data_IF_093815276761
#
_entry.id   IF_093815276761
#
_cell.length_a   1.000
_cell.length_b   1.000
_cell.length_c   1.000
_cell.angle_alpha   90.00
_cell.angle_beta   90.00
_cell.angle_gamma   90.00
#
_symmetry.space_group_name_H-M   'P 1'
#
loop_
_entity.id
_entity.type
_entity.pdbx_description
1 polymer ?
#
# COMPACT_ATOMS: atom_id res chain seq x y z
N UNK A 1 61.63 -11.73 -19.58
CA UNK A 1 60.58 -10.99 -18.47
C UNK A 1 59.29 -10.58 -18.90
N UNK A 2 58.33 -11.33 -18.50
CA UNK A 2 56.90 -11.04 -19.25
C UNK A 2 56.26 -10.72 -18.28
N UNK A 3 55.44 -9.61 -17.98
CA UNK A 3 54.82 -9.08 -16.34
C UNK A 3 52.90 -10.12 -16.99
N UNK A 4 52.75 -10.67 -15.87
CA UNK A 4 51.28 -11.44 -15.86
C UNK A 4 50.53 -10.27 -15.38
N UNK A 5 49.24 -9.94 -16.54
CA UNK A 5 48.15 -9.43 -16.08
C UNK A 5 47.34 -10.27 -15.80
N UNK A 6 47.43 -9.96 -13.89
CA UNK A 6 46.29 -10.14 -13.49
C UNK A 6 44.92 -9.59 -13.17
N UNK A 7 43.78 -10.17 -13.89
CA UNK A 7 42.25 -9.58 -14.39
C UNK A 7 41.86 -9.76 -13.53
N UNK A 8 41.38 -8.75 -12.39
CA UNK A 8 40.45 -8.40 -11.29
C UNK A 8 39.39 -8.37 -12.11
N UNK A 9 38.54 -10.18 -11.52
CA UNK A 9 37.39 -10.26 -12.41
C UNK A 9 36.15 -9.68 -10.63
N UNK A 10 35.98 -7.98 -10.70
CA UNK A 10 34.61 -7.59 -10.16
C UNK A 10 33.17 -8.20 -10.08
N UNK A 11 33.15 -9.47 -9.08
CA UNK A 11 31.81 -10.01 -9.26
C UNK A 11 31.09 -8.52 -8.58
N UNK A 12 29.94 -8.67 -9.37
CA UNK A 12 29.11 -7.58 -8.87
C UNK A 12 27.81 -8.49 -8.38
N UNK A 13 28.01 -8.16 -7.05
CA UNK A 13 26.59 -8.52 -6.80
C UNK A 13 25.32 -7.97 -6.76
N UNK A 14 24.58 -8.59 -7.48
CA UNK A 14 23.40 -8.06 -7.64
C UNK A 14 21.98 -8.63 -6.78
N UNK A 15 22.27 -7.35 -5.69
CA UNK A 15 21.17 -7.37 -4.97
C UNK A 15 19.94 -7.70 -4.97
N UNK A 16 19.69 -8.78 -5.20
CA UNK A 16 18.04 -8.75 -5.31
C UNK A 16 17.57 -8.57 -3.82
N UNK A 17 16.72 -7.08 -4.05
CA UNK A 17 15.98 -6.28 -3.18
C UNK A 17 15.41 -7.89 -2.38
N UNK A 18 15.27 -8.77 -1.48
CA UNK A 18 14.38 -9.97 -1.12
C UNK A 18 13.28 -9.05 -0.87
N UNK A 19 12.48 -9.57 -1.09
CA UNK A 19 10.75 -9.35 -0.05
C UNK A 19 10.69 -9.80 1.49
N UNK A 20 11.94 -9.59 1.90
CA UNK A 20 11.91 -10.08 3.29
C UNK A 20 10.51 -9.38 4.32
N UNK A 21 9.55 -10.29 4.56
CA UNK A 21 8.71 -9.56 5.00
C UNK A 21 9.01 -9.87 6.76
N UNK A 22 9.20 -8.73 7.70
CA UNK A 22 9.28 -8.50 9.19
C UNK A 22 8.53 -9.76 9.54
N UNK A 23 9.05 -10.36 11.07
CA UNK A 23 7.75 -10.89 11.64
C UNK A 23 6.94 -10.14 12.64
N UNK A 24 5.98 -10.33 13.10
CA UNK A 24 5.08 -9.81 13.80
C UNK A 24 6.19 -10.15 15.36
N UNK A 25 6.37 -8.59 15.91
CA UNK A 25 6.39 -8.88 17.36
C UNK A 25 5.91 -9.81 18.00
N UNK A 26 6.90 -10.06 19.41
CA UNK A 26 6.04 -10.97 19.97
C UNK A 26 4.89 -9.78 21.40
N UNK A 27 4.48 -10.85 21.90
CA UNK A 27 3.51 -9.98 23.10
C UNK A 27 2.12 -9.56 22.45
N UNK A 28 1.98 -9.78 21.54
CA UNK A 28 0.65 -9.26 20.85
C UNK A 28 -0.34 -9.36 21.47
N UNK A 29 -1.35 -7.99 21.33
CA UNK A 29 -2.75 -8.28 22.36
C UNK A 29 -3.30 -7.51 21.31
N UNK A 30 -4.91 -8.32 21.57
CA UNK A 30 -5.88 -7.78 20.59
C UNK A 30 -7.02 -7.19 21.70
N UNK A 31 -6.30 -6.52 22.84
CA UNK A 31 -6.70 -5.13 23.45
C UNK A 31 -6.25 -4.48 23.14
N UNK A 32 -7.58 -3.44 23.21
CA UNK A 32 -6.97 -1.98 22.01
C UNK A 32 -6.30 -1.00 23.48
N UNK A 33 -5.40 -0.56 23.53
CA UNK A 33 -4.68 0.37 23.95
C UNK A 33 -6.00 1.77 24.55
N UNK A 34 -5.64 2.48 25.97
CA UNK A 34 -5.51 3.59 25.98
C UNK A 34 -5.95 4.46 25.29
N UNK A 35 -7.13 5.53 24.74
CA UNK A 35 -7.07 6.32 23.35
C UNK A 35 -7.15 5.84 21.96
N UNK A 36 -7.32 5.00 21.91
CA UNK A 36 -7.37 3.97 20.56
C UNK A 36 -8.46 4.20 19.85
N UNK A 37 -9.78 4.58 20.53
CA UNK A 37 -11.15 5.05 20.03
C UNK A 37 -11.18 6.62 19.32
N UNK A 38 -10.01 7.50 20.57
CA UNK A 38 -9.89 8.70 19.67
C UNK A 38 -9.17 8.60 18.54
N UNK A 39 -7.83 7.86 18.17
CA UNK A 39 -7.29 7.93 17.51
C UNK A 39 -7.70 7.15 16.35
N UNK A 40 -8.79 6.52 16.00
CA UNK A 40 -9.53 5.61 14.97
C UNK A 40 -10.23 6.94 14.74
N UNK A 41 -11.03 7.91 15.64
CA UNK A 41 -11.82 8.78 14.80
C UNK A 41 -11.03 10.09 14.01
N UNK A 42 -10.05 10.50 14.70
CA UNK A 42 -9.39 11.68 14.30
C UNK A 42 -8.78 11.20 12.84
N UNK A 43 -8.63 9.97 12.42
CA UNK A 43 -7.92 9.52 11.42
C UNK A 43 -9.07 9.17 10.50
N UNK A 44 -10.41 8.43 10.60
CA UNK A 44 -11.57 8.41 10.14
C UNK A 44 -11.89 10.15 9.59
N UNK A 45 -11.78 10.37 10.18
CA UNK A 45 -12.06 12.04 9.70
C UNK A 45 -11.36 12.66 8.57
N UNK A 46 -9.82 11.83 8.51
CA UNK A 46 -8.99 12.15 7.14
C UNK A 46 -9.32 11.60 6.06
N UNK A 47 -10.70 12.26 5.39
CA UNK A 47 -11.61 11.40 4.19
C UNK A 47 -10.99 12.56 3.43
N UNK A 48 -9.94 13.40 3.07
CA UNK A 48 -9.12 13.90 1.91
C UNK A 48 -8.00 13.70 2.01
N UNK A 49 -7.59 13.06 1.36
CA UNK A 49 -5.97 12.94 1.30
C UNK A 49 -5.30 12.61 0.13
N UNK A 50 -3.86 13.10 -0.21
CA UNK A 50 -2.96 12.48 -1.06
C UNK A 50 -1.60 11.80 -0.14
N UNK A 51 -1.21 11.03 -1.21
CA UNK A 51 -0.45 10.04 -0.25
C UNK A 51 0.32 9.87 -1.68
N UNK A 52 2.05 9.68 -1.35
CA UNK A 52 3.21 9.50 -2.70
C UNK A 52 3.96 8.04 -1.83
N UNK A 53 4.34 7.33 -2.94
CA UNK A 53 5.23 6.27 -2.09
C UNK A 53 5.77 4.95 -3.32
N UNK A 54 6.04 3.80 -2.47
CA UNK A 54 6.31 2.66 -3.81
C UNK A 54 5.33 1.64 -3.15
N UNK A 55 4.78 1.00 -4.67
CA UNK A 55 4.55 -0.13 -4.18
C UNK A 55 4.62 -1.36 -4.57
N UNK A 56 5.40 -2.98 -4.48
CA UNK A 56 5.77 -3.84 -4.60
C UNK A 56 4.48 -4.67 -4.32
N UNK A 57 4.13 -5.98 -5.29
CA UNK A 57 3.40 -7.02 -5.22
C UNK A 57 4.27 -8.76 -5.71
N UNK A 58 3.87 -9.18 -5.00
CA UNK A 58 4.47 -10.82 -5.21
C UNK A 58 3.26 -11.34 -5.24
N UNK A 59 2.77 -12.48 -6.12
CA UNK A 59 2.44 -13.51 -6.29
C UNK A 59 2.89 -14.66 -7.20
N UNK A 60 2.37 -15.68 -6.48
CA UNK A 60 2.48 -16.83 -7.09
C UNK A 60 3.38 -17.05 -8.83
N UNK A 61 2.47 -16.51 -9.83
CA UNK A 61 2.31 -16.22 -11.36
C UNK A 61 3.30 -14.92 -11.54
N UNK A 62 3.56 -13.58 -10.37
CA UNK A 62 4.03 -12.15 -11.09
C UNK A 62 4.77 -11.71 -9.54
N UNK A 63 5.45 -10.97 -10.33
CA UNK A 63 5.52 -10.07 -9.13
C UNK A 63 5.92 -9.01 -9.91
N UNK A 64 6.08 -7.61 -8.99
CA UNK A 64 6.39 -6.32 -9.65
C UNK A 64 6.15 -5.27 -8.78
N UNK A 65 7.34 -3.85 -9.22
CA UNK A 65 7.15 -2.92 -8.22
C UNK A 65 6.74 -1.81 -8.81
N UNK A 66 6.29 -0.89 -8.67
CA UNK A 66 5.77 0.58 -9.14
C UNK A 66 6.03 1.91 -8.27
N UNK A 67 6.11 3.08 -8.30
CA UNK A 67 5.60 4.40 -7.74
C UNK A 67 4.54 4.85 -7.77
N UNK A 68 4.34 5.22 -6.83
CA UNK A 68 2.56 5.68 -6.41
C UNK A 68 3.44 7.35 -6.23
N UNK A 69 2.63 7.85 -7.68
CA UNK A 69 3.09 9.03 -7.80
C UNK A 69 2.17 10.24 -6.96
N UNK A 70 0.68 9.65 -7.46
CA UNK A 70 0.13 10.19 -6.69
C UNK A 70 -1.31 9.14 -6.25
N UNK A 71 -1.74 9.08 -5.09
CA UNK A 71 -3.03 8.30 -4.52
C UNK A 71 -3.77 9.36 -4.17
N UNK A 72 -4.83 10.49 -4.41
CA UNK A 72 -6.22 11.14 -3.87
C UNK A 72 -7.34 10.39 -3.94
N UNK A 73 -7.42 10.87 -2.27
CA UNK A 73 -9.06 10.12 -2.23
C UNK A 73 -9.89 11.37 -1.46
N UNK A 74 -10.95 11.36 -2.21
CA UNK A 74 -11.78 12.86 -2.08
C UNK A 74 -13.06 12.08 -1.18
N UNK A 75 -13.16 11.46 -0.40
CA UNK A 75 -14.61 10.87 0.32
C UNK A 75 -14.30 9.40 -0.06
N UNK A 76 -15.63 8.62 -1.10
CA UNK A 76 -15.52 7.42 -1.33
C UNK A 76 -14.26 7.18 -3.37
N UNK A 77 -14.16 8.46 -3.87
CA UNK A 77 -13.82 8.04 -5.08
C UNK A 77 -12.10 8.32 -4.91
N UNK A 78 -11.29 7.84 -5.06
CA UNK A 78 -9.74 7.70 -5.76
C UNK A 78 -9.12 8.20 -6.81
N UNK A 79 -8.02 8.65 -7.32
CA UNK A 79 -7.55 8.98 -8.50
C UNK A 79 -6.01 8.84 -8.03
N UNK A 80 -5.86 7.34 -8.49
CA UNK A 80 -3.81 6.56 -8.15
C UNK A 80 -3.61 6.62 -9.18
N UNK A 81 -2.30 7.29 -9.59
CA UNK A 81 -1.52 7.32 -10.75
C UNK A 81 -0.66 6.42 -10.06
N UNK A 82 0.65 5.40 -10.90
CA UNK A 82 1.38 4.24 -10.95
C UNK A 82 2.57 4.52 -12.12
N UNK A 83 3.55 4.58 -11.82
CA UNK A 83 4.64 4.24 -13.04
C UNK A 83 5.29 2.99 -12.42
N UNK A 84 5.36 2.48 -13.42
CA UNK A 84 5.74 1.05 -13.54
C UNK A 84 6.67 0.61 -14.54
N UNK A 85 7.99 0.48 -14.43
CA UNK A 85 9.03 -0.15 -15.47
C UNK A 85 8.53 -1.50 -15.98
N UNK A 86 8.01 -2.17 -14.80
CA UNK A 86 7.71 -3.62 -14.61
C UNK A 86 6.91 -4.53 -15.55
N UNK A 87 5.81 -3.56 -15.92
CA UNK A 87 4.51 -3.91 -16.64
C UNK A 87 4.46 -3.63 -17.88
N UNK A 88 5.66 -3.05 -18.37
CA UNK A 88 5.89 -2.46 -19.78
C UNK A 88 4.60 -1.45 -20.18
N UNK A 89 4.00 -0.75 -19.34
CA UNK A 89 2.33 -0.34 -19.00
C UNK A 89 2.77 1.29 -19.09
N UNK A 90 4.03 1.37 -18.81
CA UNK A 90 4.29 3.10 -18.40
C UNK A 90 3.48 3.37 -17.47
N UNK A 91 2.91 4.43 -16.75
CA UNK A 91 1.73 5.45 -16.48
C UNK A 91 0.35 4.95 -16.68
N UNK A 92 0.30 3.98 -15.71
CA UNK A 92 -1.13 3.92 -15.28
C UNK A 92 -2.02 4.73 -14.31
N UNK A 93 -3.27 4.90 -14.52
CA UNK A 93 -4.21 5.61 -13.72
C UNK A 93 -5.56 4.77 -13.20
N UNK A 94 -5.82 4.75 -12.25
CA UNK A 94 -7.02 4.10 -11.68
C UNK A 94 -7.70 5.38 -11.05
N UNK A 95 -8.79 4.74 -11.44
CA UNK A 95 -10.48 5.93 -10.50
C UNK A 95 -11.29 5.02 -10.63
N UNK A 96 -11.65 5.74 -9.34
CA UNK A 96 -13.11 4.70 -9.09
C UNK A 96 -13.63 5.33 -7.82
N UNK A 97 -15.01 4.19 -7.46
CA UNK A 97 -15.25 4.69 -5.91
C UNK A 97 -16.11 2.62 -5.92
N UNK A 98 -16.20 2.74 -4.49
CA UNK A 98 -16.60 1.37 -4.38
C UNK A 98 -17.71 0.83 -5.41
N UNK A 99 -17.19 -0.29 -6.13
CA UNK A 99 -18.20 -1.26 -6.90
C UNK A 99 -17.64 -0.78 -8.27
N UNK A 100 -17.16 0.33 -8.98
CA UNK A 100 -16.60 1.29 -9.64
C UNK A 100 -15.51 1.32 -10.19
N UNK A 101 -14.17 0.68 -11.23
CA UNK A 101 -13.22 1.17 -11.42
C UNK A 101 -13.31 2.03 -13.25
N UNK A 102 -12.30 2.67 -13.04
CA UNK A 102 -11.61 3.42 -14.35
C UNK A 102 -10.22 2.76 -14.46
N UNK A 103 -9.76 2.15 -15.57
CA UNK A 103 -8.19 2.40 -15.83
C UNK A 103 -7.93 2.75 -16.88
N UNK A 104 -6.69 3.65 -17.03
CA UNK A 104 -5.99 4.40 -18.06
C UNK A 104 -4.52 3.55 -18.46
N UNK A 105 -4.51 3.48 -19.47
CA UNK A 105 -3.15 2.77 -19.87
C UNK A 105 -1.84 3.81 -20.23
N UNK A 106 -0.91 3.83 -20.43
CA UNK A 106 0.18 4.53 -20.91
C UNK A 106 0.22 4.74 -22.46
N UNK A 107 -0.81 4.05 -23.11
CA UNK A 107 -0.98 4.27 -24.45
C UNK A 107 -2.32 5.29 -25.12
N UNK A 108 -3.06 5.27 -23.61
CA UNK A 108 -4.06 6.07 -23.74
C UNK A 108 -5.61 4.66 -23.60
N UNK A 109 -5.59 3.77 -23.92
CA UNK A 109 -6.82 2.83 -24.07
C UNK A 109 -7.19 2.97 -22.39
N UNK A 110 -8.65 2.96 -22.56
CA UNK A 110 -9.11 3.27 -21.44
C UNK A 110 -10.06 1.74 -20.75
N UNK A 111 -10.53 1.31 -19.95
CA UNK A 111 -11.26 0.13 -19.16
C UNK A 111 -12.05 0.54 -18.26
N UNK A 112 -13.72 0.23 -18.11
CA UNK A 112 -14.23 0.42 -17.19
C UNK A 112 -15.00 -0.98 -16.74
N UNK A 113 -15.24 -0.69 -15.51
CA UNK A 113 -15.72 -1.77 -14.76
C UNK A 113 -16.37 -1.91 -13.01
N UNK A 114 -17.51 -2.39 -13.46
CA UNK A 114 -18.43 -2.74 -12.07
C UNK A 114 -17.48 -3.62 -10.93
N UNK A 115 -16.43 -4.57 -11.57
CA UNK A 115 -15.66 -4.96 -10.58
C UNK A 115 -14.39 -4.66 -10.79
N UNK A 116 -13.61 -3.78 -9.66
CA UNK A 116 -12.55 -2.99 -9.93
C UNK A 116 -11.42 -4.21 -9.73
N UNK A 117 -11.87 -5.56 -9.07
CA UNK A 117 -10.31 -6.35 -8.52
C UNK A 117 -10.37 -6.81 -9.60
N UNK A 118 -11.82 -7.23 -10.56
CA UNK A 118 -11.83 -8.52 -11.75
C UNK A 118 -10.61 -7.57 -13.07
N UNK A 119 -10.91 -5.89 -13.33
CA UNK A 119 -10.49 -5.02 -13.84
C UNK A 119 -8.91 -5.27 -13.60
N UNK A 120 -8.64 -4.50 -12.49
CA UNK A 120 -7.34 -4.80 -11.71
C UNK A 120 -6.36 -5.75 -12.75
N UNK A 121 -6.90 -7.15 -12.06
CA UNK A 121 -6.09 -8.26 -12.50
C UNK A 121 -6.43 -8.63 -13.60
N UNK A 122 -6.89 -8.46 -14.62
CA UNK A 122 -7.00 -8.86 -15.80
C UNK A 122 -5.77 -8.00 -16.59
N UNK A 123 -5.96 -6.64 -16.25
CA UNK A 123 -5.01 -5.41 -17.28
C UNK A 123 -3.67 -5.65 -16.30
N UNK A 124 -3.01 -5.69 -15.37
CA UNK A 124 -1.76 -5.74 -14.64
C UNK A 124 -1.81 -7.37 -14.24
N UNK A 125 -2.32 -8.70 -13.76
CA UNK A 125 -2.43 -9.56 -13.08
C UNK A 125 -2.39 -9.64 -11.62
N UNK A 126 -2.19 -8.30 -11.15
CA UNK A 126 -2.36 -8.30 -9.79
C UNK A 126 -3.93 -8.37 -9.26
N UNK A 127 -3.92 -8.96 -8.15
CA UNK A 127 -5.44 -9.16 -7.03
C UNK A 127 -5.13 -8.00 -5.86
N UNK A 128 -5.50 -7.20 -5.80
CA UNK A 128 -5.25 -6.12 -4.87
C UNK A 128 -6.82 -5.54 -4.54
N UNK A 129 -7.18 -5.74 -3.00
CA UNK A 129 -8.21 -5.37 -2.54
C UNK A 129 -8.49 -4.02 -2.50
N UNK A 130 -9.04 -2.84 -3.49
CA UNK A 130 -8.95 -1.66 -3.45
C UNK A 130 -9.74 -0.72 -2.56
N UNK A 131 -10.99 -1.71 -2.16
CA UNK A 131 -11.76 -1.21 -0.78
C UNK A 131 -11.09 -0.97 0.37
N UNK A 132 -10.36 -2.10 0.49
CA UNK A 132 -9.93 -2.83 2.17
C UNK A 132 -8.60 -1.60 1.87
N UNK A 133 -8.25 -1.48 0.70
CA UNK A 133 -6.53 -0.38 0.56
C UNK A 133 -6.78 0.75 0.94
N UNK A 134 -8.37 1.49 0.75
CA UNK A 134 -8.20 3.30 1.17
C UNK A 134 -8.18 3.13 2.34
N UNK A 135 -8.43 1.93 3.67
CA UNK A 135 -8.78 2.19 4.88
C UNK A 135 -7.35 1.74 5.57
N UNK A 136 -7.13 0.38 4.80
CA UNK A 136 -5.88 0.49 5.47
C UNK A 136 -4.31 1.00 5.39
N UNK A 137 -4.35 1.75 4.46
CA UNK A 137 -3.14 2.72 4.11
C UNK A 137 -3.03 3.99 5.38
N UNK A 138 -4.74 3.94 5.89
CA UNK A 138 -4.49 4.92 6.95
C UNK A 138 -4.34 4.62 8.82
N UNK A 139 -4.29 3.15 8.37
CA UNK A 139 -4.14 2.04 9.78
C UNK A 139 -5.94 1.86 10.43
N UNK A 140 -6.86 1.58 9.56
CA UNK A 140 -8.33 1.34 9.98
C UNK A 140 -8.68 -0.10 9.31
N UNK A 141 -9.56 -0.36 9.96
CA UNK A 141 -10.51 -1.43 9.19
C UNK A 141 -11.34 -0.78 8.23
N UNK A 142 -11.54 -1.83 7.39
CA UNK A 142 -12.59 -1.63 6.38
C UNK A 142 -13.84 -1.50 7.48
N UNK A 143 -15.14 -0.43 7.19
CA UNK A 143 -16.40 -0.34 7.97
C UNK A 143 -16.92 -1.81 7.30
N UNK A 144 -18.39 -2.52 7.84
CA UNK A 144 -19.18 -3.29 7.98
C UNK A 144 -18.88 -5.01 7.85
N UNK A 145 -17.22 -4.90 7.71
CA UNK A 145 -16.85 -6.18 8.16
C UNK A 145 -16.35 -6.47 9.07
N UNK A 146 -15.85 -8.04 9.75
CA UNK A 146 -15.19 -8.53 10.57
C UNK A 146 -13.90 -8.25 10.46
N UNK A 147 -13.12 -7.59 11.43
CA UNK A 147 -11.80 -7.56 11.58
C UNK A 147 -11.23 -7.51 13.08
N UNK A 148 -9.95 -8.39 13.00
CA UNK A 148 -8.99 -8.40 14.29
C UNK A 148 -8.24 -7.50 14.02
N UNK A 149 -7.53 -6.67 15.31
CA UNK A 149 -6.93 -5.70 15.59
C UNK A 149 -5.77 -6.42 16.83
N UNK A 150 -4.53 -6.35 16.16
CA UNK A 150 -3.24 -6.49 17.02
C UNK A 150 -2.31 -5.56 17.54
N UNK A 151 -1.97 -5.76 18.63
CA UNK A 151 -1.38 -4.06 19.19
C UNK A 151 0.11 -5.04 19.90
N UNK A 152 1.22 -4.09 19.41
CA UNK A 152 2.55 -4.21 20.27
C UNK A 152 2.34 -4.37 22.00
N UNK A 153 3.80 -4.38 22.54
CA UNK A 153 3.94 -4.15 23.88
C UNK A 153 3.92 -2.43 24.08
N UNK A 154 4.13 -1.61 22.91
CA UNK A 154 3.75 -0.26 23.33
C UNK A 154 2.69 0.22 23.23
N UNK A 155 1.43 -0.64 22.64
CA UNK A 155 0.32 -0.02 22.05
C UNK A 155 -0.16 0.49 20.85
N UNK A 156 1.13 0.02 20.07
CA UNK A 156 0.85 0.62 18.22
C UNK A 156 0.03 -0.80 17.59
N UNK A 157 -0.44 -0.12 16.90
CA UNK A 157 -1.40 -1.29 16.00
C UNK A 157 -0.31 -1.86 14.82
N UNK A 158 0.09 -3.52 15.53
CA UNK A 158 0.71 -4.15 14.52
C UNK A 158 0.15 -4.22 13.28
N UNK A 159 -0.77 -5.35 13.62
CA UNK A 159 -2.09 -5.47 12.67
C UNK A 159 -3.16 -5.54 12.43
N UNK A 160 -3.80 -5.88 10.98
CA UNK A 160 -4.87 -5.57 11.29
C UNK A 160 -5.33 -6.92 10.04
N UNK A 161 -6.12 -7.88 10.38
CA UNK A 161 -6.64 -9.13 10.32
C UNK A 161 -8.59 -9.04 9.51
N UNK A 162 -8.71 -9.25 8.18
CA UNK A 162 -9.49 -8.56 7.59
C UNK A 162 -9.54 -9.12 6.07
N UNK A 163 -10.77 -9.29 5.65
CA UNK A 163 -10.64 -10.42 4.30
C UNK A 163 -10.04 -11.31 4.04
N UNK A 164 -9.65 -12.14 5.05
CA UNK A 164 -8.22 -12.92 5.05
C UNK A 164 -6.84 -12.47 4.66
N UNK A 165 -6.81 -11.15 4.22
CA UNK A 165 -5.10 -10.34 4.38
C UNK A 165 -4.93 -10.53 6.18
N UNK A 166 -4.02 -10.25 6.48
CA UNK A 166 -3.12 -9.81 7.33
C UNK A 166 -2.27 -9.10 6.88
N UNK A 167 -3.13 -7.47 7.58
CA UNK A 167 -1.72 -6.06 7.09
C UNK A 167 -1.19 -5.61 8.11
N UNK A 168 0.56 -5.82 8.16
CA UNK A 168 1.43 -5.56 9.07
C UNK A 168 1.58 -4.18 8.82
N UNK A 169 1.74 -3.31 10.12
CA UNK A 169 2.29 -2.02 9.74
C UNK A 169 3.64 -2.16 10.38
N UNK A 170 5.00 -2.17 9.54
CA UNK A 170 6.14 -2.21 10.12
C UNK A 170 6.71 -0.67 10.23
N UNK A 171 6.13 0.38 10.16
CA UNK A 171 6.57 1.71 10.52
C UNK A 171 5.49 2.63 10.46
N UNK A 172 5.72 3.18 11.30
CA UNK A 172 4.69 4.60 11.33
C UNK A 172 5.37 6.00 11.37
N UNK A 173 5.23 7.24 11.36
CA UNK A 173 5.46 8.29 11.32
C UNK A 173 4.32 9.35 11.12
N UNK A 174 5.14 10.61 11.50
CA UNK A 174 4.10 12.23 11.79
C UNK A 174 4.19 13.17 10.65
N UNK A 175 3.53 12.46 9.83
CA UNK A 175 3.67 13.43 8.53
C UNK A 175 2.92 14.86 8.60
N UNK A 176 1.81 14.86 9.40
CA UNK A 176 1.10 15.78 9.40
C UNK A 176 0.70 16.59 10.84
N UNK A 177 0.59 17.64 11.60
CA UNK A 177 0.95 17.73 12.85
C UNK A 177 -0.48 18.27 13.20
N UNK A 178 -1.59 17.95 12.19
CA UNK A 178 -2.84 17.77 13.00
C UNK A 178 -3.28 16.41 13.22
N UNK A 179 -2.85 15.48 12.82
CA UNK A 179 -2.92 13.91 12.92
C UNK A 179 -2.19 13.09 13.17
N UNK A 180 -2.69 12.05 14.18
CA UNK A 180 -1.83 11.13 14.78
C UNK A 180 -0.80 10.61 13.79
N UNK A 181 0.43 9.99 14.50
CA UNK A 181 1.25 9.23 13.06
C UNK A 181 0.35 8.49 12.09
N UNK A 182 0.75 8.44 11.05
CA UNK A 182 0.38 7.21 10.00
C UNK A 182 1.19 6.59 9.14
N UNK A 183 0.43 5.26 8.98
CA UNK A 183 1.54 4.19 8.30
C UNK A 183 2.51 4.96 7.58
N UNK A 184 4.01 4.29 7.89
CA UNK A 184 5.14 4.38 6.73
C UNK A 184 5.05 3.60 5.62
N UNK A 185 5.41 2.02 6.40
CA UNK A 185 5.08 0.98 5.49
C UNK A 185 4.44 0.01 6.17
N UNK A 186 3.70 -0.44 4.84
CA UNK A 186 2.67 -1.65 4.93
C UNK A 186 3.46 -2.55 4.60
N UNK A 187 2.89 -4.33 5.33
CA UNK A 187 2.98 -5.52 4.03
C UNK A 187 1.89 -6.04 4.51
N UNK A 188 0.73 -6.01 3.51
CA UNK A 188 -0.52 -7.24 3.19
C UNK A 188 -0.41 -8.62 2.98
N UNK A 189 -1.10 -9.55 3.56
CA UNK A 189 -0.17 -11.00 3.31
C UNK A 189 -1.44 -11.77 2.49
N UNK A 190 -2.17 -12.47 2.16
CA UNK A 190 -3.09 -13.57 1.29
C UNK A 190 -2.42 -14.21 1.25
N UNK A 191 -2.22 -15.94 1.63
CA UNK A 191 -1.71 -16.78 1.12
C UNK A 191 -0.26 -16.39 1.02
N UNK A 192 0.29 -16.95 -0.67
CA UNK A 192 1.34 -16.53 -0.85
C UNK A 192 1.50 -15.04 -1.77
N UNK A 193 0.32 -14.37 -1.51
CA UNK A 193 0.64 -12.92 -2.02
C UNK A 193 0.99 -11.83 -0.81
N UNK A 194 1.24 -11.02 -1.42
CA UNK A 194 2.20 -10.10 -0.78
C UNK A 194 2.14 -8.70 -1.45
N UNK A 195 1.90 -7.46 -0.69
CA UNK A 195 1.78 -6.50 -1.30
C UNK A 195 1.95 -5.16 0.04
N UNK A 196 3.22 -4.65 -0.49
CA UNK A 196 3.84 -3.92 0.67
C UNK A 196 3.84 -2.07 0.05
N UNK A 197 3.45 -1.60 0.78
CA UNK A 197 3.56 -0.12 0.13
C UNK A 197 4.69 0.84 1.41
N UNK A 198 5.29 1.48 0.81
CA UNK A 198 6.61 2.16 1.16
C UNK A 198 5.49 3.93 1.06
N UNK A 199 5.37 4.31 2.16
CA UNK A 199 4.83 5.83 1.86
C UNK A 199 5.74 6.70 2.22
N UNK A 200 6.20 7.93 1.06
CA UNK A 200 6.81 8.90 1.41
C UNK A 200 6.21 10.32 2.18
N UNK A 201 5.14 10.11 1.38
CA UNK A 201 4.52 11.48 1.60
C UNK A 201 2.87 11.52 2.29
N UNK A 202 2.67 12.34 3.11
CA UNK A 202 0.78 12.10 2.98
C UNK A 202 0.55 13.85 3.49
N UNK A 203 -0.49 14.25 2.65
CA UNK A 203 -0.84 15.48 2.95
C UNK A 203 -2.76 15.44 3.06
N UNK A 204 -2.86 16.54 3.69
CA UNK A 204 -4.54 16.48 3.72
C UNK A 204 -4.78 17.74 2.54
N UNK A 205 -5.60 17.28 1.93
CA UNK A 205 -5.82 18.04 1.01
C UNK A 205 -7.33 18.85 0.98
N UNK A 206 -7.40 19.76 1.18
CA UNK A 206 -8.45 21.20 1.35
C UNK A 206 -8.93 21.47 0.16
N UNK A 207 -10.13 20.80 -0.60
CA UNK A 207 -10.40 21.47 -1.48
C UNK A 207 -11.31 22.33 -1.07
N UNK A 208 -11.09 23.67 -1.29
CA UNK A 208 -12.24 24.78 -1.49
C UNK A 208 -13.06 24.40 -2.33
N UNK A 209 -14.29 24.92 -1.75
CA UNK A 209 -15.45 24.38 -2.80
C UNK A 209 -15.48 25.34 -4.06
N UNK A 210 -15.25 24.77 -5.29
CA UNK A 210 -15.71 25.81 -6.17
C UNK A 210 -17.37 26.42 -6.47
#
# INVERSE_FOLDING_TARGET
>A
LRPALASLLVIGLAGCASFRVEPLPEGLTDQPPEGWTRRQQQVAELTHWDLSGKIAVRQPSDSGSGVINHWKQRGDYYDLSLSSAFLGMGATRLKGVPGYMQLTLSDGETYQSADPEALLKAATGWKLPMNGLTWWVRGLPEPGYDFRLLFDEQGRLASIRQHGWDIRYERWHNFMDSYPELPARITALKGERRVRLVITRWQENHTEPQ
#
